data_IF_680116857135
#
_entry.id   IF_680116857135
#
_cell.length_a   1.000
_cell.length_b   1.000
_cell.length_c   1.000
_cell.angle_alpha   90.00
_cell.angle_beta   90.00
_cell.angle_gamma   90.00
#
_symmetry.space_group_name_H-M   'P 1'
#
loop_
_entity.id
_entity.type
_entity.pdbx_description
1 polymer ?
#
# COMPACT_ATOMS: atom_id res chain seq x y z
N UNK A 1 -1.00 -7.25 27.34
CA UNK A 1 -1.38 -5.59 26.79
C UNK A 1 -2.52 -6.09 25.74
N UNK A 2 -3.66 -5.20 26.29
CA UNK A 2 -4.57 -5.71 25.11
C UNK A 2 -5.00 -4.53 24.37
N UNK A 3 -4.59 -4.73 22.76
CA UNK A 3 -4.53 -3.68 21.68
C UNK A 3 -6.47 -3.53 21.53
N UNK A 4 -6.58 -2.53 21.37
CA UNK A 4 -8.07 -2.12 20.41
C UNK A 4 -8.01 -2.16 19.23
N UNK A 5 -7.70 -3.47 18.61
CA UNK A 5 -7.82 -3.90 17.47
C UNK A 5 -8.37 -2.99 15.91
N UNK A 6 -9.77 -2.34 16.74
CA UNK A 6 -10.63 -1.59 15.90
C UNK A 6 -9.41 -0.07 15.83
N UNK A 7 -9.56 0.64 16.59
CA UNK A 7 -8.96 1.79 16.27
C UNK A 7 -7.36 1.73 16.01
N UNK A 8 -6.65 0.35 16.16
CA UNK A 8 -5.36 0.20 15.64
C UNK A 8 -5.41 0.15 14.26
N UNK A 9 -6.36 -1.17 13.77
CA UNK A 9 -6.27 -0.90 12.06
C UNK A 9 -6.75 0.11 11.80
N UNK A 10 -7.73 0.85 12.07
CA UNK A 10 -7.84 2.53 11.56
C UNK A 10 -6.81 3.07 11.21
N UNK A 11 -6.10 3.29 12.56
CA UNK A 11 -4.92 4.22 12.72
C UNK A 11 -3.56 3.72 11.11
N UNK A 12 -3.56 2.30 11.31
CA UNK A 12 -2.83 1.80 9.84
C UNK A 12 -3.38 2.18 8.67
N UNK A 13 -4.38 2.13 8.66
CA UNK A 13 -5.28 1.94 7.47
C UNK A 13 -5.05 3.44 7.15
N UNK A 14 -5.23 4.27 8.00
CA UNK A 14 -5.07 5.66 7.54
C UNK A 14 -3.60 6.02 7.02
N UNK A 15 -2.60 5.81 7.66
CA UNK A 15 -1.29 6.03 7.74
C UNK A 15 -0.98 5.36 6.29
N UNK A 16 -1.35 4.24 5.97
CA UNK A 16 -0.98 3.39 4.73
C UNK A 16 -2.09 4.38 3.64
N UNK A 17 -2.46 5.01 3.90
CA UNK A 17 -3.42 5.39 2.73
C UNK A 17 -2.95 7.05 2.33
N UNK A 18 -2.00 7.55 3.47
CA UNK A 18 -1.25 9.07 3.14
C UNK A 18 0.16 8.01 2.68
N UNK A 19 0.33 6.83 3.05
CA UNK A 19 1.94 6.72 2.79
C UNK A 19 1.55 6.46 1.09
N UNK A 20 0.55 5.81 0.58
CA UNK A 20 0.16 5.19 -0.31
C UNK A 20 0.10 6.79 -1.38
N UNK A 21 -0.91 7.78 -1.30
CA UNK A 21 -0.95 9.19 -1.90
C UNK A 21 0.38 10.06 -2.13
N UNK A 22 1.31 9.50 -1.08
CA UNK A 22 2.84 10.35 -1.49
C UNK A 22 3.39 9.28 -2.63
N UNK A 23 3.00 7.94 -2.14
CA UNK A 23 4.16 7.27 -3.24
C UNK A 23 3.54 7.24 -4.76
N UNK A 24 2.38 7.72 -5.03
CA UNK A 24 1.24 8.06 -6.28
C UNK A 24 1.85 9.41 -6.76
N UNK A 25 2.10 10.31 -6.31
CA UNK A 25 2.80 11.50 -6.06
C UNK A 25 4.12 11.26 -6.68
N UNK A 26 5.21 10.10 -5.79
CA UNK A 26 6.16 9.95 -6.37
C UNK A 26 6.61 8.87 -7.66
N UNK A 27 5.73 8.79 -7.98
CA UNK A 27 5.63 7.55 -9.57
C UNK A 27 5.16 8.66 -10.33
N UNK A 28 4.50 9.55 -10.34
CA UNK A 28 3.82 10.35 -10.76
C UNK A 28 5.08 11.28 -11.55
N UNK A 29 5.67 11.65 -10.36
CA UNK A 29 6.83 12.81 -10.72
C UNK A 29 8.24 11.71 -11.20
N UNK A 30 8.74 10.65 -11.01
CA UNK A 30 9.86 9.96 -11.60
C UNK A 30 9.06 8.56 -11.79
N UNK A 31 8.17 8.02 -13.06
CA UNK A 31 8.01 6.96 -13.50
C UNK A 31 9.47 5.96 -13.19
N UNK A 32 10.26 6.30 -14.16
CA UNK A 32 11.21 5.34 -14.87
C UNK A 32 12.29 5.00 -13.40
N UNK A 33 12.28 5.69 -12.61
CA UNK A 33 13.14 5.45 -11.26
C UNK A 33 11.82 4.36 -10.63
N UNK A 34 10.60 4.65 -10.44
CA UNK A 34 9.77 4.28 -9.97
C UNK A 34 9.95 2.19 -10.19
N UNK A 35 9.66 1.81 -11.67
CA UNK A 35 9.73 0.95 -12.38
C UNK A 35 10.64 0.03 -11.76
N UNK A 36 12.05 0.61 -11.87
CA UNK A 36 13.02 -0.06 -11.39
C UNK A 36 13.37 0.12 -10.15
N UNK A 37 12.97 0.23 -8.96
CA UNK A 37 12.43 0.37 -7.42
C UNK A 37 12.05 -0.90 -7.20
N UNK A 38 10.68 -0.65 -8.05
CA UNK A 38 9.47 -2.07 -7.77
C UNK A 38 10.34 -3.84 -8.23
N UNK A 39 10.88 -2.97 -9.78
CA UNK A 39 11.57 -4.25 -9.74
C UNK A 39 12.52 -5.18 -8.92
N UNK A 40 13.95 -4.33 -7.85
CA UNK A 40 14.33 -4.60 -6.99
C UNK A 40 13.37 -5.09 -6.22
N UNK A 41 12.46 -4.51 -5.70
CA UNK A 41 11.35 -4.73 -4.37
C UNK A 41 10.54 -5.89 -4.74
N UNK A 42 9.95 -6.51 -5.73
CA UNK A 42 9.36 -7.53 -6.35
C UNK A 42 9.66 -8.54 -6.64
N UNK A 43 10.89 -8.59 -6.93
CA UNK A 43 11.87 -9.65 -7.95
C UNK A 43 11.76 -9.46 -9.66
N UNK A 44 11.04 -8.70 -9.73
CA UNK A 44 10.59 -8.49 -10.95
C UNK A 44 11.79 -8.35 -12.24
N UNK A 45 12.03 -9.41 -13.17
CA UNK A 45 12.98 -9.68 -13.91
C UNK A 45 12.76 -8.49 -14.92
N UNK A 46 11.66 -8.60 -15.66
CA UNK A 46 11.49 -7.33 -16.61
C UNK A 46 10.45 -6.45 -16.34
N UNK A 47 10.80 -5.24 -16.37
CA UNK A 47 9.86 -3.98 -15.78
C UNK A 47 9.58 -3.43 -17.02
N UNK A 48 10.39 -3.78 -18.11
CA UNK A 48 10.34 -2.72 -19.62
C UNK A 48 8.55 -3.44 -20.21
N UNK A 49 8.73 -4.69 -19.50
CA UNK A 49 6.90 -4.70 -20.17
C UNK A 49 5.89 -3.45 -19.88
N UNK A 50 6.62 -2.97 -18.70
CA UNK A 50 5.49 -2.03 -18.01
C UNK A 50 5.93 -0.67 -17.87
N UNK A 51 6.72 -0.62 -18.74
CA UNK A 51 7.53 0.95 -19.12
C UNK A 51 6.43 1.56 -20.46
N UNK A 52 5.30 2.24 -19.91
CA UNK A 52 4.30 2.82 -21.09
C UNK A 52 3.22 2.46 -21.13
N UNK A 53 2.55 1.51 -20.43
CA UNK A 53 0.86 1.43 -20.14
C UNK A 53 0.36 1.30 -19.11
N UNK A 54 0.98 2.09 -18.31
CA UNK A 54 0.76 2.20 -16.62
C UNK A 54 1.11 3.31 -16.49
N UNK A 55 -0.39 4.45 -16.61
CA UNK A 55 0.02 6.06 -16.40
C UNK A 55 -1.03 5.59 -14.86
N UNK A 56 -0.30 6.75 -14.62
CA UNK A 56 -1.63 7.35 -13.26
C UNK A 56 -2.69 7.83 -13.28
N UNK A 57 -3.70 7.47 -13.16
CA UNK A 57 -5.25 7.64 -13.82
C UNK A 57 -5.66 8.45 -12.53
N UNK A 58 -7.02 9.00 -12.38
CA UNK A 58 -7.85 9.55 -11.27
C UNK A 58 -8.45 8.21 -10.89
N UNK A 59 -9.22 7.13 -12.03
CA UNK A 59 -9.75 6.47 -11.09
C UNK A 59 -9.11 5.42 -10.90
N UNK A 60 -7.67 4.69 -11.44
CA UNK A 60 -6.72 4.01 -11.16
C UNK A 60 -5.99 4.47 -9.41
N UNK A 61 -5.78 5.90 -8.70
CA UNK A 61 -5.57 6.07 -7.48
C UNK A 61 -7.07 6.11 -6.98
N UNK A 62 -8.24 6.25 -7.05
CA UNK A 62 -8.72 6.06 -6.18
C UNK A 62 -8.67 4.73 -5.80
N UNK A 63 -9.06 3.97 -6.48
CA UNK A 63 -9.42 2.33 -6.57
C UNK A 63 -8.15 1.83 -5.87
N UNK A 64 -6.84 2.13 -6.11
CA UNK A 64 -5.60 1.95 -5.56
C UNK A 64 -5.66 2.37 -4.08
N UNK A 65 -6.09 3.34 -4.06
CA UNK A 65 -6.33 4.47 -2.45
C UNK A 65 -6.90 2.77 -1.53
N UNK A 66 -8.50 2.77 -2.05
CA UNK A 66 -9.45 2.32 -1.47
C UNK A 66 -8.92 0.66 -1.22
N UNK A 67 -8.28 0.08 -1.66
CA UNK A 67 -7.37 -1.47 -1.87
C UNK A 67 -6.31 -1.29 -0.46
N UNK A 68 -5.45 0.18 -0.90
CA UNK A 68 -4.72 -0.13 0.36
C UNK A 68 -5.09 0.01 1.79
N UNK A 69 -6.46 1.02 2.06
CA UNK A 69 -7.11 1.16 3.39
C UNK A 69 -7.58 -0.11 3.42
N UNK A 70 -8.31 -0.82 2.66
CA UNK A 70 -9.10 -1.99 3.02
C UNK A 70 -8.50 -3.12 3.31
N UNK A 71 -7.20 -3.49 2.44
CA UNK A 71 -6.60 -4.35 2.84
C UNK A 71 -5.36 -4.43 4.43
N UNK A 72 -5.29 -3.05 4.37
CA UNK A 72 -4.21 -2.63 5.64
C UNK A 72 -4.96 -2.99 6.74
N UNK A 73 -6.38 -2.61 7.14
CA UNK A 73 -7.07 -2.62 8.13
C UNK A 73 -7.40 -4.00 8.12
N UNK A 74 -7.85 -4.88 7.34
CA UNK A 74 -7.74 -5.97 7.39
C UNK A 74 -6.63 -6.76 8.24
N UNK A 75 -5.31 -6.66 7.51
CA UNK A 75 -4.21 -7.37 8.19
C UNK A 75 -4.21 -6.73 9.55
N UNK A 76 -3.92 -5.61 9.81
CA UNK A 76 -3.72 -5.24 11.05
C UNK A 76 -4.63 -5.47 12.31
N UNK A 77 -5.95 -5.44 11.80
CA UNK A 77 -7.16 -6.17 12.41
C UNK A 77 -6.88 -7.50 12.56
N UNK A 78 -6.34 -8.69 11.99
CA UNK A 78 -6.16 -9.76 11.70
C UNK A 78 -4.64 -10.17 13.17
N UNK A 79 -3.48 -8.98 12.68
CA UNK A 79 -2.58 -9.14 13.34
C UNK A 79 -3.03 -8.65 14.83
N UNK A 80 -4.04 -7.84 15.47
CA UNK A 80 -4.02 -7.16 17.00
C UNK A 80 -5.08 -8.18 17.19
N UNK A 81 -6.01 -9.00 16.40
CA UNK A 81 -6.57 -10.17 16.76
C UNK A 81 -5.76 -11.36 17.44
N UNK A 82 -4.47 -11.69 16.51
CA UNK A 82 -3.80 -12.68 16.70
C UNK A 82 -2.80 -12.50 18.55
N UNK A 83 -2.48 -10.95 18.19
CA UNK A 83 -1.71 -10.47 18.97
C UNK A 83 -2.87 -10.91 20.40
N UNK A 84 -3.63 -10.11 20.27
CA UNK A 84 -4.46 -10.31 22.30
C UNK A 84 -4.78 -11.62 22.49
N UNK A 85 -4.86 -12.79 21.28
CA UNK A 85 -4.99 -14.08 22.02
C UNK A 85 -4.07 -14.49 22.26
N UNK A 86 -2.55 -14.23 21.73
CA UNK A 86 -1.27 -14.52 22.69
C UNK A 86 -0.72 -14.00 23.43
N UNK A 87 -1.04 -12.95 24.38
CA UNK A 87 -0.84 -12.19 25.27
C UNK A 87 -1.56 -12.61 26.87
#
# INVERSE_FOLDING_TARGET
MELNKNKFALAAAHTMGIFYAVCAVFVALMPDFSLRLFGWLVHLVNVDKFAGDVSITLTGFVIGLVQVWVYTYVGAWIFGWLHNRSV
#
